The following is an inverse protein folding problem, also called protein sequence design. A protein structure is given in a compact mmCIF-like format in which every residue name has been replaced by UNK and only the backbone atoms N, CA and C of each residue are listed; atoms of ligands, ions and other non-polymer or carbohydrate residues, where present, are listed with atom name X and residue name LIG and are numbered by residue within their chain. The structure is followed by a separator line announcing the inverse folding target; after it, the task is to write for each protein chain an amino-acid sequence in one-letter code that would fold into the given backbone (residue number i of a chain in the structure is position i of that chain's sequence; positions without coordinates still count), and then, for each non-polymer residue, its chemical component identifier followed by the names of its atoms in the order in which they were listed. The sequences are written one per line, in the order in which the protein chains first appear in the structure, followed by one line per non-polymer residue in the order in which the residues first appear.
data_IF_017821998861
#
_entry.id   IF_017821998861
#
_cell.length_a   1.000
_cell.length_b   1.000
_cell.length_c   1.000
_cell.angle_alpha   90.00
_cell.angle_beta   90.00
_cell.angle_gamma   90.00
#
_symmetry.space_group_name_H-M   'P 1'
#
loop_
_entity.id
_entity.type
_entity.pdbx_description
1 polymer ?
#
# COMPACT_ATOMS: atom_id res chain seq x y z
N UNK A 1 -17.93 16.02 22.50
CA UNK A 1 -18.37 14.33 22.47
C UNK A 1 -16.88 13.74 21.47
N UNK A 2 -16.80 12.66 21.71
CA UNK A 2 -15.47 11.61 20.94
C UNK A 2 -16.41 10.99 20.13
N UNK A 3 -16.16 10.93 18.94
CA UNK A 3 -16.72 10.01 17.82
C UNK A 3 -16.05 8.37 18.31
N UNK A 4 -16.66 7.30 18.56
CA UNK A 4 -16.15 6.08 18.42
C UNK A 4 -15.35 5.83 17.03
N UNK A 5 -13.92 4.97 17.92
CA UNK A 5 -12.77 4.90 17.51
C UNK A 5 -13.51 3.91 16.17
N UNK A 6 -13.36 4.03 14.81
CA UNK A 6 -13.58 3.03 13.90
C UNK A 6 -12.67 1.86 13.99
N UNK A 7 -13.55 0.63 12.83
CA UNK A 7 -12.97 -0.28 12.99
C UNK A 7 -11.40 0.11 11.55
N UNK A 8 -11.09 0.93 11.13
CA UNK A 8 -10.27 1.13 10.23
C UNK A 8 -9.57 1.27 10.79
N UNK A 9 -9.50 2.72 11.87
CA UNK A 9 -8.78 3.26 12.75
C UNK A 9 -7.90 1.92 13.42
N UNK A 10 -9.13 1.16 14.56
CA UNK A 10 -8.73 0.24 14.77
C UNK A 10 -7.47 -0.87 14.50
N UNK A 11 -7.75 -1.02 13.01
CA UNK A 11 -7.04 -2.05 12.07
C UNK A 11 -5.31 -1.43 11.60
N UNK A 12 -5.35 -0.19 11.50
CA UNK A 12 -4.41 0.83 11.43
C UNK A 12 -3.36 0.62 13.07
N UNK A 13 -4.24 0.99 13.87
CA UNK A 13 -3.52 1.08 15.10
C UNK A 13 -2.71 -0.31 16.06
N UNK A 14 -3.02 -1.15 14.90
CA UNK A 14 -2.62 -2.71 15.21
C UNK A 14 -3.51 -3.56 16.53
N UNK A 15 -5.14 -2.75 16.61
CA UNK A 15 -5.60 -3.64 18.07
C UNK A 15 -6.54 -3.99 16.96
N UNK A 16 -7.35 -5.07 17.93
CA UNK A 16 -8.49 -6.22 17.20
C UNK A 16 -9.44 -5.69 16.64
N UNK A 17 -9.78 -6.03 15.68
CA UNK A 17 -10.61 -5.23 15.10
C UNK A 17 -11.75 -6.21 13.76
N UNK A 18 -12.62 -5.80 13.55
CA UNK A 18 -13.91 -6.45 12.57
C UNK A 18 -13.85 -6.66 11.49
N UNK A 19 -12.70 -7.78 10.68
CA UNK A 19 -12.68 -7.54 9.53
C UNK A 19 -13.71 -7.64 8.73
N UNK A 20 -14.89 -7.97 8.92
CA UNK A 20 -16.25 -8.25 8.05
C UNK A 20 -16.69 -6.12 7.92
N UNK A 21 -15.45 -5.62 8.61
CA UNK A 21 -16.62 -4.43 8.51
C UNK A 21 -16.84 -3.63 7.29
N UNK A 22 -17.79 -2.63 7.08
CA UNK A 22 -18.08 -2.33 5.57
C UNK A 22 -16.96 -1.14 4.62
N UNK A 23 -16.52 -0.39 5.76
CA UNK A 23 -15.53 0.45 5.59
C UNK A 23 -14.39 0.08 5.10
N UNK A 24 -13.89 -1.04 5.47
CA UNK A 24 -12.23 -1.84 5.65
C UNK A 24 -12.75 -2.54 4.09
N UNK A 25 -13.67 -3.67 4.02
CA UNK A 25 -14.01 -4.02 3.02
C UNK A 25 -13.63 -3.09 1.90
N UNK A 26 -14.57 -1.76 1.59
CA UNK A 26 -14.32 -0.68 0.73
C UNK A 26 -13.07 -0.12 -0.02
N UNK A 27 -12.34 -0.15 1.48
CA UNK A 27 -10.93 0.39 0.81
C UNK A 27 -10.01 -0.88 0.73
N UNK A 28 -10.37 -1.97 0.86
CA UNK A 28 -9.96 -3.09 0.25
C UNK A 28 -9.84 -3.09 -1.29
N UNK A 29 -11.04 -2.86 -1.41
CA UNK A 29 -11.06 -3.17 -2.75
C UNK A 29 -10.79 -1.48 -4.20
N UNK A 30 -10.76 -0.89 -3.27
CA UNK A 30 -9.89 0.07 -4.10
C UNK A 30 -8.45 0.53 -3.86
N UNK A 31 -7.90 -0.34 -2.95
CA UNK A 31 -6.84 -0.89 -2.61
C UNK A 31 -6.57 -1.76 -4.20
N UNK A 32 -6.90 -2.74 -3.98
CA UNK A 32 -6.92 -3.93 -5.34
C UNK A 32 -7.12 -3.73 -6.96
N UNK A 33 -8.08 -2.32 -6.54
CA UNK A 33 -8.48 -2.00 -7.68
C UNK A 33 -7.12 -0.89 -8.21
N UNK A 34 -6.70 -0.08 -7.64
CA UNK A 34 -5.90 0.61 -7.50
C UNK A 34 -4.71 -0.39 -8.17
N UNK A 35 -4.07 -1.62 -7.38
CA UNK A 35 -2.88 -2.13 -8.03
C UNK A 35 -3.17 -2.66 -9.36
N UNK A 36 -4.19 -3.41 -9.27
CA UNK A 36 -4.71 -3.87 -11.34
C UNK A 36 -4.22 -2.56 -11.90
N UNK A 37 -4.88 -1.25 -11.77
CA UNK A 37 -4.66 -0.06 -12.65
C UNK A 37 -3.20 -0.23 -12.68
N UNK A 38 -2.34 -0.01 -11.77
CA UNK A 38 -1.25 0.44 -11.86
C UNK A 38 -0.56 -0.77 -12.73
N UNK A 39 -0.64 -2.34 -12.24
CA UNK A 39 -0.08 -2.92 -13.14
C UNK A 39 -0.15 -3.52 -14.21
N UNK A 40 -1.93 -2.81 -14.73
CA UNK A 40 -1.97 -3.01 -16.59
C UNK A 40 -1.12 -2.30 -17.15
N UNK A 41 -1.25 -1.03 -16.61
CA UNK A 41 -0.39 0.33 -17.49
C UNK A 41 1.07 -0.37 -17.95
N UNK A 42 1.49 -0.25 -19.38
CA UNK A 42 2.62 -0.57 -19.73
C UNK A 42 3.76 0.38 -19.22
N UNK A 43 5.10 -0.33 -19.21
CA UNK A 43 6.52 0.31 -18.54
C UNK A 43 6.54 2.03 -19.22
N UNK A 44 6.35 2.20 -20.76
CA UNK A 44 6.55 3.12 -21.17
C UNK A 44 5.96 4.14 -20.91
N UNK A 45 4.79 3.80 -21.14
CA UNK A 45 3.71 4.81 -20.43
C UNK A 45 3.59 5.38 -18.97
N UNK A 46 5.14 5.99 -18.84
CA UNK A 46 5.34 6.49 -17.48
C UNK A 46 4.83 7.30 -16.72
N UNK A 47 4.27 8.41 -17.88
CA UNK A 47 2.96 9.41 -16.84
C UNK A 47 2.02 8.74 -15.99
N UNK A 48 1.49 7.75 -16.86
CA UNK A 48 0.46 7.16 -16.45
C UNK A 48 0.36 6.21 -15.56
N UNK A 49 1.63 5.54 -15.79
CA UNK A 49 1.71 4.64 -14.57
C UNK A 49 2.16 5.36 -13.21
N UNK A 50 2.65 6.35 -13.50
CA UNK A 50 3.46 7.50 -11.96
C UNK A 50 2.00 7.81 -11.35
N UNK A 51 1.10 8.25 -12.36
CA UNK A 51 -0.54 8.73 -11.66
C UNK A 51 -0.85 7.98 -11.19
N UNK A 52 -0.82 6.76 -11.77
CA UNK A 52 -1.34 5.71 -11.05
C UNK A 52 -0.61 5.27 -9.69
N UNK A 53 0.55 5.59 -9.36
CA UNK A 53 1.58 4.73 -8.60
C UNK A 53 0.54 5.45 -7.28
N UNK A 54 1.07 7.10 -7.32
CA UNK A 54 0.64 8.43 -6.59
C UNK A 54 -0.64 7.88 -6.34
N UNK A 55 -1.82 7.70 -6.67
CA UNK A 55 -3.25 6.69 -6.46
C UNK A 55 -2.96 5.51 -5.10
N UNK A 56 -2.36 4.70 -5.72
CA UNK A 56 -2.34 3.64 -5.09
C UNK A 56 -1.59 3.86 -3.77
N UNK A 57 -0.43 4.17 -3.91
CA UNK A 57 0.72 5.00 -2.28
C UNK A 57 1.09 6.29 -2.53
N UNK A 58 -0.27 7.18 -2.09
CA UNK A 58 -0.43 8.34 -1.73
C UNK A 58 1.11 9.46 -1.45
N UNK A 59 1.46 8.55 -0.96
CA UNK A 59 2.81 9.20 0.37
C UNK A 59 4.00 9.00 -0.75
N UNK A 60 4.06 8.50 -2.11
CA UNK A 60 5.02 8.69 -3.38
C UNK A 60 4.91 9.70 -4.18
N UNK A 61 4.14 10.88 -3.72
CA UNK A 61 4.10 11.97 -4.50
C UNK A 61 5.27 12.81 -4.10
N UNK A 62 5.89 13.32 -5.11
CA UNK A 62 7.11 13.82 -5.39
C UNK A 62 7.98 13.01 -3.95
N UNK A 63 8.26 12.11 -3.94
CA UNK A 63 9.31 11.26 -3.59
C UNK A 63 10.19 10.58 -4.22
N UNK A 64 10.25 10.31 -5.72
CA UNK A 64 10.74 9.80 -6.37
C UNK A 64 11.17 7.99 -6.21
N UNK A 65 9.91 7.66 -5.93
CA UNK A 65 9.60 6.27 -5.83
C UNK A 65 9.60 5.80 -7.18
N UNK A 66 10.70 4.78 -7.59
CA UNK A 66 10.45 3.85 -8.55
C UNK A 66 10.23 2.21 -8.30
N UNK A 67 8.83 1.73 -9.31
CA UNK A 67 8.01 0.30 -8.58
C UNK A 67 8.33 -0.20 -10.00
N UNK A 68 9.11 -1.63 -10.09
CA UNK A 68 8.48 -2.14 -11.43
C UNK A 68 7.57 -3.24 -10.78
N UNK A 69 6.34 -3.05 -11.92
CA UNK A 69 5.36 -4.23 -11.99
C UNK A 69 5.56 -5.47 -11.98
N UNK A 70 4.99 -6.69 -11.26
CA UNK A 70 3.64 -6.33 -10.45
C UNK A 70 4.00 -6.03 -8.82
N UNK A 71 3.59 -5.37 -8.89
CA UNK A 71 3.20 -4.42 -7.24
C UNK A 71 1.94 -4.91 -6.69
N UNK A 72 1.86 -5.84 -5.11
CA UNK A 72 0.65 -6.05 -4.89
C UNK A 72 0.28 -5.33 -3.27
N UNK A 73 -0.84 -4.48 -2.91
CA UNK A 73 -0.83 -4.42 -1.61
C UNK A 73 -2.28 -4.98 -1.33
N UNK A 74 -2.56 -4.57 0.03
CA UNK A 74 -3.88 -4.76 0.17
C UNK A 74 -5.00 -3.13 1.01
N UNK A 75 -3.89 -2.21 0.82
CA UNK A 75 -4.70 -0.61 0.36
C UNK A 75 -3.64 0.36 -0.36
N UNK A 76 -2.75 0.21 0.18
CA UNK A 76 -1.75 1.03 -0.96
C UNK A 76 -1.88 2.37 0.52
N UNK A 77 -2.61 2.90 0.85
CA UNK A 77 -2.66 4.16 1.65
C UNK A 77 -1.89 4.28 2.56
N UNK A 78 -1.70 2.52 3.41
CA UNK A 78 -0.91 2.20 4.37
C UNK A 78 0.74 2.49 4.54
N UNK A 79 1.07 2.49 2.91
CA UNK A 79 2.42 2.55 2.63
C UNK A 79 3.07 3.68 2.68
N UNK A 80 3.73 4.61 3.71
CA UNK A 80 4.76 5.22 3.45
C UNK A 80 6.40 5.34 3.38
N UNK A 81 6.03 6.06 2.30
CA UNK A 81 7.80 6.15 1.62
C UNK A 81 8.47 7.09 1.92
N UNK A 82 9.65 7.07 1.83
CA UNK A 82 10.94 8.10 2.34
C UNK A 82 11.26 8.52 0.81
N UNK A 83 12.42 9.30 0.83
CA UNK A 83 13.20 9.56 -1.20
C UNK A 83 13.39 8.34 -1.79
N UNK A 84 13.31 8.69 -2.70
CA UNK A 84 14.57 7.67 -3.48
C UNK A 84 14.58 6.06 -3.13
N UNK A 85 12.95 6.09 -2.68
CA UNK A 85 13.30 4.30 -2.92
C UNK A 85 12.73 3.86 -4.15
N UNK A 86 13.33 2.43 -4.36
CA UNK A 86 13.09 1.58 -5.07
C UNK A 86 12.71 0.04 -4.83
N UNK A 87 11.57 0.00 -5.42
CA UNK A 87 10.72 -1.70 -5.17
C UNK A 87 10.81 -2.23 -6.41
N UNK A 88 11.19 -3.48 -6.43
CA UNK A 88 11.48 -4.70 -8.03
C UNK A 88 10.05 -5.05 -7.76
N UNK A 89 10.34 -6.61 -8.75
CA UNK A 89 9.68 -6.73 -9.69
C UNK A 89 9.10 -7.82 -7.79
N UNK A 90 7.19 -8.13 -8.43
CA UNK A 90 6.28 -9.18 -7.54
C UNK A 90 6.54 -8.77 -6.34
N UNK A 91 6.75 -7.71 -5.72
CA UNK A 91 6.78 -7.62 -4.05
C UNK A 91 4.85 -7.43 -3.65
N UNK A 92 4.96 -7.92 -2.23
CA UNK A 92 3.35 -7.78 -1.76
C UNK A 92 3.71 -7.15 -0.45
N UNK A 93 3.07 -5.90 -0.40
CA UNK A 93 2.75 -5.33 1.14
C UNK A 93 1.67 -5.65 1.58
N UNK A 94 1.59 -5.99 2.16
CA UNK A 94 0.31 -6.58 3.19
C UNK A 94 -0.18 -5.20 4.66
N UNK A 95 -0.21 -4.33 3.59
CA UNK A 95 -0.62 -3.20 4.66
C UNK A 95 -1.82 -2.71 5.62
N UNK A 96 -2.17 -3.90 6.14
CA UNK A 96 -2.93 -3.96 7.02
C UNK A 96 -2.50 -2.89 8.25
N UNK A 97 -1.53 -2.70 8.65
CA UNK A 97 -1.45 -1.81 9.21
C UNK A 97 -0.09 -0.62 8.91
N UNK A 98 0.56 0.08 8.67
CA UNK A 98 1.26 1.29 8.01
C UNK A 98 2.66 0.40 8.44
N UNK A 99 3.23 0.80 7.26
CA UNK A 99 4.17 0.14 6.85
C UNK A 99 5.22 1.45 6.50
N UNK A 100 6.58 1.38 6.97
CA UNK A 100 7.42 2.85 6.59
C UNK A 100 8.64 2.61 5.84
N UNK A 101 8.86 3.19 4.69
CA UNK A 101 9.99 3.10 4.14
C UNK A 101 11.00 4.16 4.27
N UNK A 102 11.77 4.62 5.18
CA UNK A 102 12.83 5.52 5.22
C UNK A 102 13.53 5.81 3.75
N UNK A 103 14.10 6.65 3.66
CA UNK A 103 15.04 7.55 2.40
C UNK A 103 16.00 6.21 1.98
N UNK A 104 15.97 6.20 0.63
CA UNK A 104 16.77 5.50 0.28
C UNK A 104 16.78 4.12 0.66
N UNK A 105 15.38 3.46 0.53
CA UNK A 105 15.06 1.88 0.81
C UNK A 105 15.18 1.33 -0.32
N UNK A 106 15.57 0.46 -1.04
CA UNK A 106 15.78 -0.68 -1.74
C UNK A 106 15.11 -2.19 -1.06
N UNK A 107 14.03 -2.56 -2.31
CA UNK A 107 13.39 -4.02 -1.99
C UNK A 107 13.76 -4.72 -3.09
N UNK A 108 14.09 -5.75 -2.96
CA UNK A 108 14.94 -6.48 -3.91
C UNK A 108 13.27 -7.16 -4.76
N UNK A 109 13.44 -8.10 -5.56
CA UNK A 109 12.66 -8.94 -5.94
C UNK A 109 11.96 -9.83 -5.05
N UNK A 110 10.71 -10.11 -5.13
CA UNK A 110 9.63 -11.11 -4.18
C UNK A 110 9.77 -10.76 -3.06
N UNK A 111 9.81 -9.44 -2.20
CA UNK A 111 9.71 -9.62 -1.28
C UNK A 111 8.33 -9.33 -0.33
N UNK A 112 8.11 -9.69 0.44
CA UNK A 112 6.52 -9.56 1.15
C UNK A 112 7.06 -8.95 2.82
N UNK A 113 6.13 -7.76 2.74
CA UNK A 113 6.33 -7.36 3.82
C UNK A 113 5.01 -7.38 4.39
N UNK A 114 4.74 -7.75 5.64
CA UNK A 114 3.17 -8.09 6.30
C UNK A 114 3.09 -7.68 7.64
N UNK A 115 2.34 -7.18 7.55
CA UNK A 115 2.00 -6.31 8.75
C UNK A 115 0.76 -7.40 9.82
N UNK A 116 -0.13 -7.75 9.06
CA UNK A 116 -1.46 -8.89 10.00
C UNK A 116 -0.38 -9.61 11.04
N UNK A 117 -1.37 -9.62 12.25
CA UNK A 117 -0.98 -10.28 13.21
C UNK A 117 -2.47 -10.96 13.60
N UNK A 118 -2.73 -12.95 13.92
CA UNK A 118 -3.44 -12.87 13.88
C UNK A 118 -3.30 -13.86 15.34
N UNK A 119 -4.70 -13.66 15.94
CA UNK A 119 -4.35 -14.29 17.35
C UNK A 119 -3.92 -16.04 16.79
N UNK A 120 -3.44 -16.63 18.53
CA UNK A 120 -2.96 -18.00 18.16
C UNK A 120 -4.74 -19.13 18.57
#
# INVERSE_FOLDING_TARGET
MTGKVSEWERMIAGKLYNASNEEIEKQHIKGLTRCDKFNRIPFRRAKAKQKALEKLIPSAKDKDLCVFAPLYCEYGVNIHVGKECFINYSCTFLDVSPITLGNGVWIGANVTLATPNHPF
#
